data_IF_893247921107
#
_entry.id   IF_893247921107
#
_cell.length_a   1.000
_cell.length_b   1.000
_cell.length_c   1.000
_cell.angle_alpha   90.00
_cell.angle_beta   90.00
_cell.angle_gamma   90.00
#
_symmetry.space_group_name_H-M   'P 1'
#
loop_
_entity.id
_entity.type
_entity.pdbx_description
1 polymer ?
#
# COMPACT_ATOMS: atom_id res chain seq x y z
N UNK A 1 25.34 60.59 -23.55
CA UNK A 1 25.75 59.33 -22.77
C UNK A 1 24.86 58.80 -21.58
N UNK A 2 23.31 59.61 -21.35
CA UNK A 2 22.47 59.03 -20.58
C UNK A 2 21.98 57.60 -21.14
N UNK A 3 21.39 57.81 -22.56
CA UNK A 3 20.75 56.67 -22.74
C UNK A 3 21.13 55.34 -23.01
N UNK A 4 22.21 55.07 -23.16
CA UNK A 4 22.67 53.62 -22.87
C UNK A 4 22.53 53.28 -21.16
N UNK A 5 22.99 53.98 -20.49
CA UNK A 5 23.29 53.57 -18.77
C UNK A 5 21.48 53.35 -18.91
N UNK A 6 20.21 53.81 -19.24
CA UNK A 6 19.30 53.76 -19.43
C UNK A 6 18.88 51.75 -19.65
N UNK A 7 19.25 51.80 -21.11
CA UNK A 7 18.97 50.50 -21.62
C UNK A 7 19.86 49.26 -20.58
N UNK A 8 21.15 49.69 -19.99
CA UNK A 8 21.42 49.08 -19.35
C UNK A 8 21.03 48.26 -18.22
N UNK A 9 20.47 49.26 -17.39
CA UNK A 9 19.48 49.06 -15.71
C UNK A 9 18.45 48.02 -16.73
N UNK A 10 17.31 48.81 -17.57
CA UNK A 10 16.73 47.60 -18.22
C UNK A 10 16.89 46.18 -18.23
N UNK A 11 18.25 46.01 -19.25
CA UNK A 11 18.19 44.62 -18.86
C UNK A 11 19.02 43.73 -17.83
N UNK A 12 19.74 44.27 -17.18
CA UNK A 12 19.75 43.81 -16.26
C UNK A 12 18.70 43.61 -14.79
N UNK A 13 17.74 44.43 -14.85
CA UNK A 13 16.52 44.14 -14.36
C UNK A 13 15.90 42.53 -15.32
N UNK A 14 15.81 43.06 -16.23
CA UNK A 14 15.06 41.56 -17.25
C UNK A 14 15.79 40.42 -16.86
N UNK A 15 17.16 40.85 -16.64
CA UNK A 15 18.15 39.35 -16.69
C UNK A 15 17.77 39.05 -14.88
N UNK A 16 17.98 40.01 -13.87
CA UNK A 16 17.84 39.40 -12.79
C UNK A 16 16.81 38.67 -12.41
N UNK A 17 15.05 38.93 -13.09
CA UNK A 17 14.34 38.36 -12.77
C UNK A 17 14.48 37.03 -13.43
N UNK A 18 14.74 36.74 -14.74
CA UNK A 18 15.13 35.54 -15.34
C UNK A 18 15.85 34.44 -14.12
N UNK A 19 16.99 34.72 -13.93
CA UNK A 19 18.01 34.45 -12.71
C UNK A 19 17.16 34.44 -11.52
N UNK A 20 15.95 34.52 -11.49
CA UNK A 20 15.48 34.35 -9.77
C UNK A 20 14.02 33.50 -10.63
N UNK A 21 13.72 33.57 -11.59
CA UNK A 21 12.92 32.86 -11.74
C UNK A 21 13.44 31.23 -11.61
N UNK A 22 14.63 31.14 -13.28
CA UNK A 22 15.29 29.97 -12.87
C UNK A 22 15.17 29.27 -11.42
N UNK A 23 15.88 30.00 -10.34
CA UNK A 23 16.46 29.63 -9.62
C UNK A 23 14.81 28.79 -8.65
N UNK A 24 14.33 29.76 -8.62
CA UNK A 24 12.72 29.22 -8.73
C UNK A 24 12.44 28.03 -8.33
N UNK A 25 12.59 27.96 -10.04
CA UNK A 25 12.28 26.60 -10.76
C UNK A 25 12.50 25.10 -10.36
N UNK A 26 14.34 25.21 -10.12
CA UNK A 26 14.96 24.40 -9.67
C UNK A 26 14.59 24.30 -8.43
N UNK A 27 14.38 25.23 -7.79
CA UNK A 27 14.18 24.74 -6.13
C UNK A 27 13.01 24.10 -6.23
N UNK A 28 11.95 24.51 -6.64
CA UNK A 28 10.52 23.80 -6.99
C UNK A 28 10.78 22.27 -7.78
N UNK A 29 11.33 21.90 -8.81
CA UNK A 29 11.47 20.71 -9.32
C UNK A 29 12.04 19.78 -8.11
N UNK A 30 13.38 20.63 -7.38
CA UNK A 30 14.07 19.59 -6.60
C UNK A 30 13.40 18.86 -5.21
N UNK A 31 12.37 20.45 -4.53
CA UNK A 31 11.36 19.94 -3.89
C UNK A 31 10.30 18.41 -4.41
N UNK A 32 10.21 18.97 -5.55
CA UNK A 32 9.02 18.14 -5.85
C UNK A 32 9.76 16.39 -6.15
N UNK A 33 10.59 16.51 -6.55
CA UNK A 33 11.55 15.24 -6.87
C UNK A 33 11.71 14.90 -5.22
N UNK A 34 12.04 15.13 -4.09
CA UNK A 34 12.20 15.06 -3.11
C UNK A 34 11.13 14.42 -2.36
N UNK A 35 10.03 15.14 -2.67
CA UNK A 35 8.97 14.41 -1.87
C UNK A 35 8.07 13.36 -2.64
N UNK A 36 8.20 12.90 -3.83
CA UNK A 36 7.96 11.65 -4.80
C UNK A 36 8.74 10.56 -4.06
N UNK A 37 10.33 10.89 -4.00
CA UNK A 37 11.23 9.52 -3.50
C UNK A 37 10.66 9.55 -1.93
N UNK A 38 10.71 10.43 -0.95
CA UNK A 38 10.04 9.89 0.39
C UNK A 38 8.47 9.28 0.39
N UNK A 39 8.10 9.46 -0.70
CA UNK A 39 6.20 8.82 -0.20
C UNK A 39 6.23 7.08 -0.92
N UNK A 40 7.62 7.09 -1.60
CA UNK A 40 7.70 5.77 -2.38
C UNK A 40 8.29 4.77 -1.22
N UNK A 41 9.31 5.77 -0.62
CA UNK A 41 9.87 4.96 0.76
C UNK A 41 9.07 4.49 2.01
N UNK A 42 8.16 5.87 2.48
CA UNK A 42 7.24 5.49 3.13
C UNK A 42 6.19 4.73 2.95
N UNK A 43 5.63 4.39 1.63
CA UNK A 43 4.68 3.25 1.27
C UNK A 43 5.46 2.20 1.53
N UNK A 44 6.54 2.02 0.80
CA UNK A 44 7.67 0.77 0.67
C UNK A 44 7.58 0.14 2.17
N UNK A 45 7.93 0.73 3.19
CA UNK A 45 7.94 0.51 4.88
C UNK A 45 6.68 -0.12 5.29
N UNK A 46 5.57 1.01 5.15
CA UNK A 46 3.86 0.74 5.67
C UNK A 46 3.89 -0.01 5.28
N UNK A 47 3.91 -0.99 3.98
CA UNK A 47 3.53 -2.44 3.38
C UNK A 47 4.69 -3.20 3.81
N UNK A 48 5.21 -3.57 3.91
CA UNK A 48 6.21 -3.72 4.93
C UNK A 48 5.39 -4.11 6.14
N UNK A 49 5.44 -3.42 6.62
CA UNK A 49 5.27 -3.47 8.25
C UNK A 49 3.50 -4.13 7.89
N UNK A 50 2.53 -3.65 7.56
CA UNK A 50 1.17 -4.52 7.27
C UNK A 50 1.24 -5.58 6.91
N UNK A 51 2.66 -5.88 6.48
CA UNK A 51 2.55 -7.65 5.93
C UNK A 51 3.16 -8.46 6.55
N UNK A 52 3.80 -7.84 7.80
CA UNK A 52 4.05 -8.86 9.24
C UNK A 52 3.06 -9.23 9.85
N UNK A 53 2.23 -7.82 9.82
CA UNK A 53 0.72 -7.57 10.61
C UNK A 53 0.28 -9.02 10.38
N UNK A 54 -0.18 -8.92 9.15
CA UNK A 54 -0.88 -9.80 7.98
C UNK A 54 -0.42 -11.16 8.30
N UNK A 55 0.59 -11.69 8.17
CA UNK A 55 1.46 -12.76 8.68
C UNK A 55 1.05 -12.91 9.86
N UNK A 56 1.65 -12.78 11.13
CA UNK A 56 1.18 -13.19 12.46
C UNK A 56 0.07 -13.42 12.30
N UNK A 57 -1.11 -12.62 12.30
CA UNK A 57 -2.44 -12.54 12.39
C UNK A 57 -2.93 -14.12 11.84
N UNK A 58 -2.56 -14.12 10.56
CA UNK A 58 -2.58 -15.91 10.05
C UNK A 58 -2.45 -16.56 10.68
N UNK A 59 -1.14 -16.89 10.90
CA UNK A 59 -0.25 -17.66 11.57
C UNK A 59 -1.08 -18.34 13.05
N UNK A 60 -1.63 -17.07 13.60
CA UNK A 60 -2.47 -16.75 15.06
C UNK A 60 -3.93 -17.67 14.37
N UNK A 61 -4.37 -17.30 13.04
CA UNK A 61 -5.91 -18.09 13.25
C UNK A 61 -5.60 -19.43 12.66
N UNK A 62 -4.77 -20.02 11.91
CA UNK A 62 -4.19 -21.29 11.58
C UNK A 62 -3.75 -21.90 12.99
N UNK A 63 -3.59 -21.44 14.15
CA UNK A 63 -3.16 -22.09 15.86
C UNK A 63 -3.98 -22.43 15.97
N UNK A 64 -5.57 -21.02 15.98
CA UNK A 64 -6.94 -21.30 16.74
C UNK A 64 -7.28 -23.07 15.90
N UNK A 65 -7.12 -22.48 14.25
CA UNK A 65 -7.93 -23.80 13.87
C UNK A 65 -7.21 -24.80 14.45
N UNK A 66 -5.78 -25.53 14.29
CA UNK A 66 -5.70 -26.62 15.05
C UNK A 66 -6.33 -26.76 16.58
N UNK A 67 -5.97 -26.27 17.05
CA UNK A 67 -7.03 -25.93 18.49
C UNK A 67 -8.22 -26.25 18.63
N UNK A 68 -8.76 -25.90 18.00
CA UNK A 68 -10.35 -25.97 17.42
C UNK A 68 -10.68 -27.52 16.90
N UNK A 69 -9.68 -28.44 16.64
CA UNK A 69 -9.71 -29.50 16.12
C UNK A 69 -10.10 -29.45 14.42
N UNK A 70 -9.63 -28.03 13.60
CA UNK A 70 -9.74 -28.36 12.30
C UNK A 70 -10.99 -28.21 12.10
N UNK A 71 -11.86 -26.97 11.92
CA UNK A 71 -12.89 -27.09 11.34
C UNK A 71 -13.47 -26.36 10.60
N UNK A 72 -14.31 -26.90 9.73
CA UNK A 72 -14.39 -25.75 8.23
C UNK A 72 -14.57 -24.06 8.39
N UNK A 73 -15.56 -24.16 9.24
CA UNK A 73 -15.64 -22.67 9.72
C UNK A 73 -15.16 -22.53 11.61
N UNK A 74 -14.17 -21.48 11.29
CA UNK A 74 -14.08 -20.98 13.03
C UNK A 74 -14.35 -19.50 13.26
N UNK A 75 -15.12 -19.46 14.56
CA UNK A 75 -15.53 -18.43 14.85
C UNK A 75 -14.40 -17.33 15.52
N UNK A 76 -13.91 -16.81 15.75
CA UNK A 76 -13.00 -16.04 16.10
C UNK A 76 -12.99 -14.31 15.59
N UNK A 77 -12.68 -13.62 16.97
CA UNK A 77 -12.86 -12.15 16.75
C UNK A 77 -14.31 -12.12 16.13
N UNK A 78 -15.33 -12.00 16.52
CA UNK A 78 -16.83 -11.25 16.36
C UNK A 78 -17.07 -11.65 14.67
N UNK A 79 -16.15 -12.61 14.28
CA UNK A 79 -16.36 -13.24 12.55
C UNK A 79 -16.39 -14.52 12.30
N UNK A 80 -17.09 -15.10 10.94
CA UNK A 80 -17.03 -16.40 10.80
C UNK A 80 -15.99 -16.71 9.40
N UNK A 81 -14.85 -17.12 10.22
CA UNK A 81 -14.14 -17.66 8.64
C UNK A 81 -13.94 -18.64 8.38
N UNK A 82 -13.72 -18.83 7.01
CA UNK A 82 -13.61 -20.29 6.16
C UNK A 82 -11.99 -20.72 6.23
N UNK A 83 -12.08 -21.63 5.96
CA UNK A 83 -10.36 -22.46 5.69
C UNK A 83 -10.57 -23.53 4.67
N UNK A 84 -8.97 -23.13 3.81
CA UNK A 84 -8.74 -24.60 3.13
C UNK A 84 -8.21 -25.96 4.22
N UNK A 85 -8.18 -26.95 3.37
CA UNK A 85 -7.84 -27.77 4.05
C UNK A 85 -7.27 -28.27 4.58
N UNK A 86 -6.05 -26.97 4.14
CA UNK A 86 -4.76 -26.87 5.45
C UNK A 86 -4.63 -26.01 7.00
N UNK A 87 -5.90 -25.84 6.83
CA UNK A 87 -5.78 -24.67 7.82
C UNK A 87 -5.44 -22.94 7.83
N UNK A 88 -5.60 -22.53 6.11
CA UNK A 88 -5.13 -21.53 5.56
C UNK A 88 -6.57 -20.88 5.83
N UNK A 89 -7.03 -19.20 6.07
CA UNK A 89 -7.87 -18.94 6.21
C UNK A 89 -8.04 -18.24 4.40
N UNK A 90 -9.79 -18.52 3.94
CA UNK A 90 -9.44 -18.19 2.70
C UNK A 90 -10.66 -16.62 2.28
N UNK A 91 -11.20 -16.64 3.51
CA UNK A 91 -11.86 -15.36 3.86
C UNK A 91 -13.16 -15.48 5.08
N UNK A 92 -13.67 -14.31 5.04
CA UNK A 92 -14.72 -14.16 6.21
C UNK A 92 -16.00 -14.21 5.19
N UNK A 93 -16.83 -15.03 6.55
CA UNK A 93 -18.18 -15.49 5.74
C UNK A 93 -19.68 -14.42 5.82
N UNK A 94 -20.65 -13.91 4.94
CA UNK A 94 -20.50 -14.74 3.92
C UNK A 94 -19.57 -14.04 2.80
N UNK A 95 -19.31 -15.75 1.85
CA UNK A 95 -18.72 -15.41 0.69
C UNK A 95 -18.66 -14.52 -0.25
N UNK A 96 -18.32 -14.04 -0.98
CA UNK A 96 -18.54 -12.75 -2.24
C UNK A 96 -17.78 -13.38 -3.37
N UNK A 97 -17.73 -12.65 -4.37
CA UNK A 97 -16.60 -12.76 -5.54
C UNK A 97 -15.36 -12.49 -4.77
N UNK A 98 -14.13 -13.37 -5.60
CA UNK A 98 -13.20 -13.38 -5.01
C UNK A 98 -12.10 -12.46 -4.56
N UNK A 99 -12.47 -11.16 -5.54
CA UNK A 99 -11.52 -9.96 -5.25
C UNK A 99 -12.62 -9.25 -4.55
N UNK A 100 -13.08 -9.27 -3.90
CA UNK A 100 -14.24 -9.09 -2.60
C UNK A 100 -14.05 -9.70 -1.38
N UNK A 101 -13.73 -10.97 -1.31
CA UNK A 101 -13.57 -11.86 -0.20
C UNK A 101 -11.68 -11.68 0.08
N UNK A 102 -11.23 -11.46 -0.96
CA UNK A 102 -9.73 -10.82 -0.32
C UNK A 102 -9.81 -9.15 0.32
N UNK A 103 -10.66 -8.76 -0.13
CA UNK A 103 -10.24 -7.18 0.26
C UNK A 103 -10.84 -7.34 1.86
N UNK A 104 -12.28 -7.64 2.18
CA UNK A 104 -12.80 -8.37 3.01
C UNK A 104 -11.82 -9.11 4.12
N UNK A 105 -10.97 -10.22 3.46
CA UNK A 105 -10.11 -10.69 4.19
C UNK A 105 -8.82 -9.33 4.92
N UNK A 106 -8.37 -8.73 3.83
CA UNK A 106 -7.35 -7.36 4.56
C UNK A 106 -8.31 -6.97 5.73
N UNK A 107 -9.31 -6.65 5.15
CA UNK A 107 -9.96 -5.48 5.98
C UNK A 107 -10.76 -6.16 8.00
N UNK A 108 -10.14 -7.59 7.79
CA UNK A 108 -10.56 -7.96 8.87
C UNK A 108 -9.10 -8.59 9.81
N UNK A 109 -8.13 -8.39 8.77
CA UNK A 109 -7.08 -9.02 9.73
C UNK A 109 -6.27 -7.45 10.03
N UNK A 110 -6.41 -6.21 9.24
CA UNK A 110 -5.14 -5.06 9.41
C UNK A 110 -6.53 -3.97 10.00
N UNK A 111 -7.78 -4.56 9.29
CA UNK A 111 -8.59 -3.45 10.27
C UNK A 111 -8.92 -2.06 8.95
N UNK A 112 -9.78 -1.41 9.24
CA UNK A 112 -9.86 -0.36 8.55
C UNK A 112 -8.94 0.68 7.98
N UNK A 113 -9.06 1.42 6.84
CA UNK A 113 -8.23 2.68 7.07
C UNK A 113 -8.19 3.83 7.95
N UNK A 114 -7.33 3.68 8.48
CA UNK A 114 -7.38 5.51 9.29
C UNK A 114 -7.71 6.69 7.67
N UNK A 115 -8.27 7.31 8.29
CA UNK A 115 -8.93 8.70 7.50
C UNK A 115 -7.64 9.44 7.03
N UNK A 116 -6.78 9.43 5.91
CA UNK A 116 -5.61 10.29 5.47
C UNK A 116 -4.62 9.05 4.80
N UNK A 117 -5.01 7.78 5.24
CA UNK A 117 -3.88 6.98 4.89
C UNK A 117 -4.63 6.65 3.51
N UNK A 118 -3.45 5.90 2.40
CA UNK A 118 -3.37 5.38 1.49
C UNK A 118 -4.67 4.34 1.18
N UNK A 119 -5.38 4.08 0.47
CA UNK A 119 -6.68 2.96 0.48
C UNK A 119 -5.49 1.76 -0.52
N UNK A 120 -5.30 0.58 0.45
CA UNK A 120 -5.01 -0.48 0.05
C UNK A 120 -5.87 -1.47 -0.61
N UNK A 121 -5.56 -2.05 -2.01
CA UNK A 121 -6.69 -2.54 -2.67
C UNK A 121 -6.02 -4.37 -2.20
N UNK A 122 -7.64 -4.97 -2.76
CA UNK A 122 -7.13 -6.31 -1.90
C UNK A 122 -7.72 -7.04 -3.48
N UNK A 123 -6.94 -8.03 -4.31
CA UNK A 123 -7.47 -8.36 -5.32
C UNK A 123 -7.36 -10.08 -5.44
N UNK A 124 -7.66 -10.95 -6.08
CA UNK A 124 -7.87 -12.50 -6.70
C UNK A 124 -6.59 -12.28 -6.90
N UNK A 125 -5.40 -13.56 -7.15
CA UNK A 125 -4.42 -13.75 -7.89
C UNK A 125 -5.17 -13.96 -8.97
N UNK A 126 -4.61 -14.38 -10.19
CA UNK A 126 -5.06 -14.21 -11.80
C UNK A 126 -5.38 -15.75 -11.56
N UNK A 127 -4.90 -16.63 -11.13
CA UNK A 127 -5.29 -18.08 -11.12
C UNK A 127 -5.49 -18.46 -9.72
N UNK A 128 -6.43 -17.82 -9.14
CA UNK A 128 -7.22 -17.71 -8.16
C UNK A 128 -6.38 -18.71 -6.81
N UNK A 129 -5.17 -18.74 -6.63
CA UNK A 129 -3.81 -19.28 -5.55
C UNK A 129 -3.81 -18.24 -4.57
N UNK A 130 -4.68 -17.17 -4.50
CA UNK A 130 -4.45 -16.65 -3.40
C UNK A 130 -5.27 -15.04 -3.27
N UNK A 131 -4.67 -13.97 -2.46
CA UNK A 131 -4.90 -12.68 -2.35
C UNK A 131 -3.84 -11.70 -2.86
N UNK A 132 -3.76 -10.85 -3.64
CA UNK A 132 -3.15 -9.64 -3.90
C UNK A 132 -3.36 -8.40 -3.27
N UNK A 133 -2.16 -7.84 -2.19
CA UNK A 133 -2.60 -6.77 -1.55
C UNK A 133 -1.87 -5.59 -2.17
N UNK A 134 -2.05 -4.70 -2.08
CA UNK A 134 -1.29 -3.40 -3.14
C UNK A 134 -1.83 -2.38 -3.09
N UNK A 135 -0.46 -0.79 -3.81
CA UNK A 135 -1.38 -0.01 -4.33
C UNK A 135 -0.17 0.09 -5.26
N UNK A 136 -0.25 1.18 -6.61
CA UNK A 136 0.89 1.33 -7.45
C UNK A 136 1.56 0.86 -7.72
N UNK A 137 3.03 0.65 -7.41
CA UNK A 137 4.04 -0.29 -8.09
C UNK A 137 4.22 -1.07 -6.32
N UNK A 138 3.61 -1.10 -5.31
CA UNK A 138 4.10 -1.93 -3.80
C UNK A 138 2.79 -2.93 -3.56
N UNK A 139 3.06 -4.13 -3.78
CA UNK A 139 2.06 -5.57 -3.65
C UNK A 139 2.82 -6.13 -3.06
N UNK A 140 1.61 -7.39 -2.13
CA UNK A 140 2.12 -8.49 -1.42
C UNK A 140 1.45 -9.41 -1.65
N UNK A 141 1.81 -10.90 -1.91
CA UNK A 141 0.74 -11.84 -2.04
C UNK A 141 0.77 -12.64 -0.83
N UNK A 142 -0.60 -12.91 -1.36
CA UNK A 142 -0.64 -13.70 0.08
C UNK A 142 -1.36 -15.27 -0.91
N UNK A 143 -0.53 -16.39 -0.28
CA UNK A 143 -0.81 -17.76 -1.10
C UNK A 143 -1.66 -18.63 -0.20
N UNK A 144 -3.30 -19.31 -0.84
CA UNK A 144 -3.78 -20.22 0.37
C UNK A 144 -3.30 -20.89 0.58
N UNK A 145 -2.00 -21.73 -0.13
CA UNK A 145 -1.62 -22.91 -0.44
C UNK A 145 -0.97 -23.40 0.42
N UNK A 146 0.00 -22.45 1.40
CA UNK A 146 0.92 -22.90 2.42
C UNK A 146 0.87 -21.37 3.13
N UNK A 147 -0.06 -20.15 3.39
CA UNK A 147 -0.37 -19.15 4.22
C UNK A 147 0.94 -18.19 4.03
N UNK A 148 1.87 -18.05 2.99
CA UNK A 148 3.18 -17.57 2.98
C UNK A 148 2.38 -15.89 2.57
N UNK A 149 2.85 -14.89 2.98
CA UNK A 149 3.18 -13.92 2.34
C UNK A 149 4.44 -13.02 1.32
N UNK A 150 4.66 -13.08 0.65
CA UNK A 150 5.21 -12.56 -0.74
C UNK A 150 5.53 -11.33 -1.09
N UNK A 151 6.00 -10.34 -0.76
CA UNK A 151 6.87 -9.28 -1.42
C UNK A 151 7.25 -10.02 -3.21
N UNK A 152 6.52 -9.08 -4.32
CA UNK A 152 6.95 -9.33 -5.20
C UNK A 152 8.19 -8.99 -6.19
#
# INVERSE_FOLDING_TARGET
>A
MSRQSEQDERWLGGYRRMVVLALLLIILATLAMSYRSHREEALAVSLSLLGEQFTERVQRLHGRWLDERRPAVLHAEGLAWQFDERGWPLGVLPLGSPSENCRQLWLALIGPEEQGMPSWQGLASRDGSGCEFGREAHWLSYRFHDGRVVKP
#
